data_IF_548687847163
#
_entry.id   IF_548687847163
#
_cell.length_a   1.000
_cell.length_b   1.000
_cell.length_c   1.000
_cell.angle_alpha   90.00
_cell.angle_beta   90.00
_cell.angle_gamma   90.00
#
_symmetry.space_group_name_H-M   'P 1'
#
loop_
_entity.id
_entity.type
_entity.pdbx_description
1 polymer ?
#
# COMPACT_ATOMS: atom_id res chain seq x y z
N UNK A 1 -15.45 36.32 -29.39
CA UNK A 1 -16.47 36.20 -29.20
C UNK A 1 -17.08 36.20 -27.57
N UNK A 2 -17.64 37.06 -26.72
CA UNK A 2 -17.49 37.10 -25.21
C UNK A 2 -19.21 37.61 -25.31
N UNK A 3 -19.73 36.56 -24.93
CA UNK A 3 -21.06 36.76 -24.43
C UNK A 3 -21.52 35.56 -24.08
N UNK A 4 -22.18 35.25 -22.30
CA UNK A 4 -23.65 34.71 -21.88
C UNK A 4 -22.49 33.31 -21.33
N UNK A 5 -21.54 34.02 -19.90
CA UNK A 5 -21.84 32.71 -18.80
C UNK A 5 -22.26 33.72 -17.33
N UNK A 6 -23.54 34.23 -17.64
CA UNK A 6 -23.77 35.36 -16.42
C UNK A 6 -24.94 34.32 -15.68
N UNK A 7 -25.82 33.68 -16.16
CA UNK A 7 -27.06 33.31 -15.43
C UNK A 7 -27.44 32.46 -14.52
N UNK A 8 -26.47 31.26 -14.34
CA UNK A 8 -26.42 30.09 -13.23
C UNK A 8 -26.16 30.70 -11.90
N UNK A 9 -26.16 31.65 -11.36
CA UNK A 9 -25.65 31.71 -10.14
C UNK A 9 -26.48 32.87 -9.31
N UNK A 10 -27.72 32.74 -9.46
CA UNK A 10 -28.66 33.54 -8.92
C UNK A 10 -30.20 32.79 -8.67
N UNK A 11 -30.22 31.79 -7.80
CA UNK A 11 -31.34 30.95 -7.26
C UNK A 11 -31.04 30.71 -6.02
N UNK A 12 -30.58 30.70 -4.75
CA UNK A 12 -30.50 30.03 -3.54
C UNK A 12 -30.47 31.50 -2.35
N UNK A 13 -30.93 32.38 -2.59
CA UNK A 13 -31.21 33.38 -1.67
C UNK A 13 -32.81 33.77 -1.34
N UNK A 14 -33.49 33.71 0.12
CA UNK A 14 -34.66 33.95 0.16
C UNK A 14 -36.26 33.08 -0.11
N UNK A 15 -36.48 32.41 0.82
CA UNK A 15 -37.78 32.52 1.29
C UNK A 15 -37.88 31.65 2.68
N UNK A 16 -38.62 31.92 3.14
CA UNK A 16 -39.19 31.36 4.82
C UNK A 16 -39.71 30.24 4.72
N UNK A 17 -39.12 29.60 5.76
CA UNK A 17 -40.05 28.10 6.09
C UNK A 17 -40.88 28.61 7.60
N UNK A 18 -42.10 28.12 7.07
CA UNK A 18 -42.72 28.14 8.61
C UNK A 18 -42.98 26.48 9.17
N UNK A 19 -42.92 27.22 10.28
CA UNK A 19 -43.02 25.82 11.89
C UNK A 19 -43.70 25.03 11.62
N UNK A 20 -43.69 23.39 11.58
CA UNK A 20 -44.84 22.21 12.03
C UNK A 20 -44.70 20.95 12.23
N UNK A 21 -44.18 20.10 12.73
CA UNK A 21 -44.63 18.89 13.01
C UNK A 21 -43.61 17.88 12.80
N UNK A 22 -42.75 17.39 13.37
CA UNK A 22 -42.67 15.95 13.58
C UNK A 22 -41.70 14.95 12.62
N UNK A 23 -40.54 14.56 13.18
CA UNK A 23 -39.80 13.29 13.45
C UNK A 23 -39.55 12.88 11.86
N UNK A 24 -38.03 12.58 11.88
CA UNK A 24 -37.19 11.66 10.83
C UNK A 24 -37.12 10.17 11.08
N UNK A 25 -36.90 9.07 10.48
CA UNK A 25 -36.15 9.52 9.41
C UNK A 25 -35.82 8.15 8.31
N UNK A 26 -35.30 8.54 6.91
CA UNK A 26 -35.11 7.57 6.44
C UNK A 26 -35.17 6.29 5.86
N UNK A 27 -35.78 6.08 4.32
CA UNK A 27 -36.44 5.11 3.46
C UNK A 27 -34.82 5.95 2.74
N UNK A 28 -33.39 4.90 2.90
CA UNK A 28 -32.51 4.71 1.18
C UNK A 28 -33.36 3.85 0.77
N UNK A 29 -33.74 4.15 -0.60
CA UNK A 29 -34.32 3.31 -2.10
C UNK A 29 -32.88 3.23 -3.05
N UNK A 30 -32.68 1.99 -3.00
CA UNK A 30 -31.79 1.84 -3.87
C UNK A 30 -32.36 2.28 -5.17
N UNK A 31 -31.18 2.75 -6.29
CA UNK A 31 -31.48 3.12 -7.58
C UNK A 31 -29.90 2.83 -8.30
N UNK A 32 -29.95 1.51 -8.71
CA UNK A 32 -29.03 1.22 -9.93
C UNK A 32 -29.08 2.19 -11.13
N UNK A 33 -28.67 3.07 -11.53
CA UNK A 33 -28.58 3.66 -12.96
C UNK A 33 -27.17 3.38 -13.31
N UNK A 34 -26.84 2.63 -13.96
CA UNK A 34 -25.58 2.76 -15.02
C UNK A 34 -25.75 3.98 -16.34
N UNK A 35 -25.23 5.03 -16.05
CA UNK A 35 -25.05 5.72 -16.95
C UNK A 35 -23.52 6.16 -17.40
N UNK A 36 -23.17 6.55 -19.10
CA UNK A 36 -22.20 6.11 -19.67
C UNK A 36 -21.10 7.18 -18.97
N UNK A 37 -19.74 6.52 -19.18
CA UNK A 37 -18.82 7.45 -18.79
C UNK A 37 -18.39 8.98 -19.69
N UNK A 38 -18.78 9.75 -19.50
CA UNK A 38 -18.13 11.04 -19.99
C UNK A 38 -16.75 11.08 -20.42
N UNK A 39 -16.38 11.68 -21.65
CA UNK A 39 -14.80 12.01 -21.53
C UNK A 39 -14.52 12.99 -21.10
N UNK A 40 -12.80 12.74 -20.15
CA UNK A 40 -12.21 14.14 -19.43
C UNK A 40 -11.09 14.34 -20.72
N UNK A 41 -10.92 15.62 -21.27
CA UNK A 41 -9.69 15.76 -22.34
C UNK A 41 -9.28 16.91 -21.58
N UNK A 42 -7.72 16.92 -21.43
CA UNK A 42 -6.41 17.67 -21.13
C UNK A 42 -6.84 19.17 -20.71
N UNK A 43 -6.30 18.92 -19.36
CA UNK A 43 -5.90 20.47 -18.95
C UNK A 43 -4.32 19.30 -18.57
N UNK A 44 -3.04 19.95 -19.10
CA UNK A 44 -1.59 19.80 -19.31
C UNK A 44 -0.88 19.91 -17.44
N UNK A 45 -0.76 18.98 -17.20
CA UNK A 45 0.70 18.82 -16.41
C UNK A 45 1.40 17.25 -16.49
N UNK A 46 2.55 18.03 -16.98
CA UNK A 46 3.79 17.12 -17.63
C UNK A 46 4.31 15.85 -16.94
N UNK A 47 3.40 14.87 -15.92
CA UNK A 47 3.77 14.17 -15.11
C UNK A 47 2.36 12.94 -15.81
N UNK A 48 2.80 12.39 -17.23
CA UNK A 48 1.86 11.28 -17.44
C UNK A 48 2.49 10.50 -16.05
N UNK A 49 1.52 10.27 -15.61
CA UNK A 49 1.41 9.03 -14.54
C UNK A 49 0.79 7.86 -15.01
N UNK A 50 1.23 7.34 -15.58
CA UNK A 50 1.20 5.93 -16.32
C UNK A 50 0.35 5.20 -15.14
N UNK A 51 -0.60 4.73 -15.54
CA UNK A 51 -2.12 3.94 -14.79
C UNK A 51 -1.15 2.71 -15.15
N UNK A 52 -0.08 2.32 -14.22
CA UNK A 52 0.82 1.34 -14.09
C UNK A 52 -0.42 0.26 -14.30
N UNK A 53 -0.68 -0.70 -15.46
CA UNK A 53 -0.91 -1.91 -15.24
C UNK A 53 -0.48 -3.09 -14.31
N UNK A 54 -0.96 -2.74 -13.53
CA UNK A 54 -0.45 -3.45 -12.25
C UNK A 54 -0.30 -5.08 -12.41
N UNK A 55 0.68 -5.32 -12.89
CA UNK A 55 1.14 -6.90 -13.42
C UNK A 55 0.43 -7.82 -11.98
N UNK A 56 -0.10 -8.84 -12.27
CA UNK A 56 -1.18 -8.81 -11.00
C UNK A 56 -0.25 -10.51 -10.87
N UNK A 57 0.93 -10.37 -11.05
CA UNK A 57 1.83 -10.65 -9.94
C UNK A 57 2.36 -10.10 -9.10
N UNK A 58 2.71 -8.97 -8.93
CA UNK A 58 2.91 -7.90 -8.33
C UNK A 58 1.62 -8.12 -7.15
N UNK A 59 0.68 -8.16 -7.95
CA UNK A 59 -0.39 -7.62 -7.43
C UNK A 59 -0.71 -8.94 -5.99
N UNK A 60 -0.84 -10.13 -6.73
CA UNK A 60 -0.90 -11.42 -5.80
C UNK A 60 0.25 -11.40 -4.40
N UNK A 61 1.69 -10.98 -4.97
CA UNK A 61 2.88 -10.69 -3.62
C UNK A 61 2.39 -9.46 -2.69
N UNK A 62 1.69 -8.31 -3.01
CA UNK A 62 1.12 -7.62 -2.03
C UNK A 62 0.30 -8.25 -1.20
N UNK A 63 -0.98 -8.80 -1.97
CA UNK A 63 -1.90 -9.60 -1.13
C UNK A 63 -1.28 -10.78 -0.09
N UNK A 64 -0.23 -11.69 -0.37
CA UNK A 64 -0.14 -12.14 0.36
C UNK A 64 0.76 -11.35 1.43
N UNK A 65 1.95 -10.33 1.08
CA UNK A 65 2.44 -9.43 2.37
C UNK A 65 1.17 -9.30 3.19
N UNK A 66 0.15 -8.75 2.49
CA UNK A 66 -1.41 -8.37 3.85
C UNK A 66 -1.49 -9.53 4.91
N UNK A 67 -1.27 -10.79 4.31
CA UNK A 67 -1.72 -12.45 5.11
C UNK A 67 -0.56 -12.57 5.91
N UNK A 68 0.77 -12.27 5.60
CA UNK A 68 1.67 -12.49 6.28
C UNK A 68 1.49 -11.53 7.38
N UNK A 69 1.26 -10.03 7.32
CA UNK A 69 1.36 -8.70 8.17
C UNK A 69 2.04 -7.92 7.78
N UNK A 70 2.54 -7.53 6.80
CA UNK A 70 3.53 -6.25 6.03
C UNK A 70 2.81 -5.59 4.87
N UNK A 71 2.53 -4.66 4.38
CA UNK A 71 2.78 -3.64 3.79
C UNK A 71 4.31 -3.13 2.94
N UNK A 72 4.32 -3.61 1.68
CA UNK A 72 5.65 -3.67 1.21
C UNK A 72 6.01 -2.72 0.04
N UNK A 73 6.73 -2.76 -0.63
CA UNK A 73 7.30 -2.03 -1.78
C UNK A 73 8.36 -2.56 -2.54
N UNK A 74 9.14 -1.62 -3.49
CA UNK A 74 9.92 -2.21 -4.74
C UNK A 74 11.45 -1.28 -3.91
N UNK A 75 12.39 -2.27 -3.35
CA UNK A 75 13.63 -1.08 -3.55
C UNK A 75 13.93 -0.72 -4.75
N UNK A 76 13.93 0.77 -5.08
CA UNK A 76 14.00 1.35 -6.46
C UNK A 76 15.80 2.70 -6.05
N UNK A 77 16.55 2.75 -6.37
CA UNK A 77 17.53 3.53 -6.44
C UNK A 77 17.59 4.23 -5.17
N UNK A 78 16.50 5.27 -5.62
CA UNK A 78 15.63 6.48 -4.63
C UNK A 78 15.84 6.01 -2.84
N UNK A 79 14.95 4.84 -2.77
CA UNK A 79 14.91 4.12 -1.45
C UNK A 79 16.34 3.44 -1.28
N UNK A 80 16.68 3.26 -2.39
CA UNK A 80 18.22 2.45 -1.60
C UNK A 80 19.58 3.55 -1.33
N UNK A 81 19.34 4.91 -2.78
CA UNK A 81 20.28 5.70 -2.04
C UNK A 81 19.49 6.54 -0.23
N UNK A 82 18.69 6.42 -0.16
CA UNK A 82 17.78 6.91 1.35
C UNK A 82 18.92 5.98 2.65
N UNK A 83 18.30 4.81 2.20
CA UNK A 83 18.56 3.44 3.06
C UNK A 83 20.05 3.33 3.49
N UNK A 84 20.93 3.84 2.47
CA UNK A 84 22.12 3.14 2.60
C UNK A 84 22.47 2.10 2.04
N UNK A 85 22.26 1.68 0.83
CA UNK A 85 21.99 0.32 0.72
C UNK A 85 23.05 0.71 -0.43
N UNK A 86 23.67 -0.60 -0.64
CA UNK A 86 25.01 -0.27 -1.97
C UNK A 86 24.27 -1.13 -3.24
N UNK A 87 22.94 -1.69 -3.28
CA UNK A 87 21.85 -2.35 -4.12
C UNK A 87 20.93 -2.27 -4.03
N UNK A 88 19.94 -1.25 -5.18
CA UNK A 88 18.70 -1.31 -4.90
C UNK A 88 18.23 -2.55 -5.19
N UNK A 89 17.92 -3.47 -4.10
CA UNK A 89 17.70 -4.55 -4.30
C UNK A 89 16.68 -5.17 -2.83
N UNK A 90 15.62 -6.05 -2.90
CA UNK A 90 15.00 -6.56 -1.64
C UNK A 90 13.44 -5.56 -1.59
N UNK A 91 12.67 -5.68 -1.01
CA UNK A 91 11.61 -5.05 -0.51
C UNK A 91 11.42 -4.55 0.57
N UNK A 92 11.03 -3.42 0.84
CA UNK A 92 10.98 -2.46 1.62
C UNK A 92 9.24 -2.52 2.59
N UNK A 93 9.55 -2.94 3.75
CA UNK A 93 8.38 -2.90 4.90
C UNK A 93 7.79 -1.28 4.75
N UNK A 94 7.18 -0.98 4.58
CA UNK A 94 6.06 0.37 4.86
C UNK A 94 5.22 0.45 6.06
N UNK A 95 5.06 -0.85 6.49
CA UNK A 95 3.71 -1.25 7.61
C UNK A 95 3.45 -2.40 8.29
N UNK A 96 3.98 -2.77 9.29
CA UNK A 96 3.37 -4.30 10.21
C UNK A 96 1.97 -4.04 10.61
N UNK A 97 0.74 -4.96 10.32
CA UNK A 97 -0.34 -5.09 10.77
C UNK A 97 0.16 -5.89 11.79
N UNK A 98 -0.47 -5.32 13.09
CA UNK A 98 -0.36 -5.69 14.33
C UNK A 98 -0.96 -7.11 15.06
N UNK A 99 -0.62 -8.38 15.50
CA UNK A 99 -1.22 -9.67 15.27
C UNK A 99 -1.39 -10.44 14.40
N UNK A 100 -0.25 -10.05 13.48
CA UNK A 100 -0.02 -11.29 12.24
C UNK A 100 0.93 -11.77 12.57
N UNK A 101 1.33 -12.37 11.71
CA UNK A 101 2.88 -13.63 12.15
C UNK A 101 3.63 -12.63 12.29
N UNK A 102 3.94 -11.64 10.96
CA UNK A 102 5.16 -10.86 10.70
C UNK A 102 5.78 -10.06 11.67
N UNK A 103 4.67 -9.45 12.66
CA UNK A 103 4.65 -8.66 14.02
C UNK A 103 5.10 -9.44 15.01
N UNK A 104 4.50 -10.65 15.39
CA UNK A 104 5.02 -11.33 16.38
C UNK A 104 6.23 -12.42 16.11
N UNK A 105 6.81 -12.40 14.94
CA UNK A 105 8.26 -12.35 14.38
C UNK A 105 9.26 -11.16 14.77
N UNK A 106 8.65 -10.22 15.12
CA UNK A 106 9.31 -9.00 15.24
C UNK A 106 9.89 -7.98 14.25
N UNK A 107 9.30 -8.19 12.77
CA UNK A 107 9.53 -7.81 11.75
C UNK A 107 9.17 -6.05 11.95
N UNK A 108 9.95 -5.45 11.68
CA UNK A 108 9.95 -3.66 11.75
C UNK A 108 9.94 -3.17 10.62
N UNK A 109 9.30 -2.03 10.58
CA UNK A 109 8.90 -0.72 9.54
C UNK A 109 10.55 -0.31 9.49
N UNK A 110 10.36 -0.28 7.94
CA UNK A 110 11.82 0.40 7.18
C UNK A 110 12.92 -0.75 7.10
N UNK A 111 12.49 -1.89 7.48
CA UNK A 111 13.57 -3.25 7.73
C UNK A 111 13.18 -3.41 5.66
N UNK A 112 14.33 -4.48 5.56
CA UNK A 112 14.48 -4.36 3.89
C UNK A 112 14.58 -6.36 4.06
N UNK A 113 13.68 -6.61 3.28
CA UNK A 113 13.52 -8.52 3.56
C UNK A 113 14.43 -8.89 2.08
N UNK A 114 15.61 -9.51 2.70
CA UNK A 114 16.05 -10.10 1.60
C UNK A 114 16.27 -11.59 1.30
N UNK A 115 15.32 -12.11 2.46
CA UNK A 115 15.75 -13.42 2.04
C UNK A 115 14.39 -13.99 2.80
N UNK A 116 13.69 -15.36 2.59
CA UNK A 116 12.66 -15.59 3.13
C UNK A 116 12.90 -17.09 3.15
N UNK A 117 12.87 -18.20 3.69
CA UNK A 117 13.01 -19.39 4.14
C UNK A 117 13.97 -19.73 2.17
N UNK A 118 15.05 -19.64 2.74
CA UNK A 118 16.22 -19.81 1.83
C UNK A 118 16.53 -19.86 0.35
N UNK A 119 14.96 -18.31 0.26
CA UNK A 119 15.17 -17.91 -1.15
C UNK A 119 15.25 -16.88 -1.17
N UNK A 120 16.29 -16.22 -2.21
CA UNK A 120 16.81 -14.61 -1.95
C UNK A 120 15.38 -13.95 -2.53
N UNK A 121 15.43 -12.50 -1.99
CA UNK A 121 14.43 -11.75 -2.36
C UNK A 121 15.26 -10.48 -3.10
N UNK A 122 14.88 -10.31 -4.32
CA UNK A 122 15.55 -8.88 -5.43
C UNK A 122 14.67 -7.92 -5.17
N UNK A 123 13.33 -8.55 -5.56
CA UNK A 123 12.01 -7.70 -6.08
C UNK A 123 10.90 -7.94 -5.59
N UNK A 124 10.07 -7.88 -5.95
CA UNK A 124 8.30 -8.13 -5.73
C UNK A 124 7.92 -9.30 -5.49
N UNK A 125 8.54 -10.15 -6.86
CA UNK A 125 8.10 -11.31 -7.53
C UNK A 125 8.57 -12.47 -6.98
N UNK A 126 9.26 -12.05 -6.58
CA UNK A 126 10.84 -13.42 -5.47
C UNK A 126 9.85 -13.18 -4.06
N UNK A 127 9.89 -11.89 -3.61
CA UNK A 127 8.75 -12.12 -2.36
C UNK A 127 7.40 -12.74 -2.60
N UNK A 128 6.63 -12.23 -3.47
CA UNK A 128 5.21 -13.10 -3.35
C UNK A 128 5.38 -14.41 -4.29
N UNK A 129 6.69 -14.96 -4.70
CA UNK A 129 6.55 -16.15 -5.02
C UNK A 129 7.11 -17.62 -3.41
N UNK A 130 8.71 -16.78 -2.63
CA UNK A 130 8.22 -17.16 -1.25
C UNK A 130 7.74 -17.17 -0.16
N UNK A 131 6.89 -16.11 -0.28
CA UNK A 131 5.27 -16.34 0.20
C UNK A 131 4.75 -17.24 0.28
N UNK A 132 4.27 -17.26 -1.36
CA UNK A 132 3.46 -18.45 -1.55
C UNK A 132 3.43 -19.86 -1.01
N UNK A 133 5.05 -20.50 -1.01
CA UNK A 133 5.48 -21.24 -0.63
C UNK A 133 5.68 -21.41 0.69
N UNK A 134 5.90 -20.31 1.34
CA UNK A 134 6.35 -20.37 3.13
C UNK A 134 4.90 -20.06 3.94
N UNK A 135 4.07 -19.80 3.25
CA UNK A 135 2.35 -19.31 4.03
C UNK A 135 1.50 -20.29 4.23
N UNK A 136 1.67 -21.25 3.66
CA UNK A 136 1.12 -23.15 3.62
C UNK A 136 2.42 -23.80 4.64
N UNK A 137 3.46 -23.32 4.92
CA UNK A 137 3.81 -24.00 6.25
C UNK A 137 3.86 -23.91 7.71
N UNK A 138 4.19 -24.67 8.91
CA UNK A 138 4.34 -24.10 9.86
C UNK A 138 4.99 -23.12 10.70
N UNK A 139 6.39 -22.71 10.13
CA UNK A 139 7.11 -21.50 10.21
C UNK A 139 8.19 -22.01 9.13
N UNK A 140 8.95 -20.38 8.98
CA UNK A 140 9.72 -20.16 8.22
C UNK A 140 10.92 -19.20 8.64
N UNK A 141 11.55 -18.85 7.81
CA UNK A 141 13.05 -17.95 8.10
C UNK A 141 12.60 -16.63 7.31
N UNK A 142 12.63 -15.40 8.04
CA UNK A 142 12.85 -14.46 7.13
C UNK A 142 13.99 -13.67 7.32
N UNK A 143 15.03 -13.22 6.93
CA UNK A 143 16.44 -12.30 6.84
C UNK A 143 15.93 -10.87 6.64
N UNK A 144 16.16 -10.31 7.51
CA UNK A 144 15.84 -8.54 7.60
C UNK A 144 17.14 -7.83 7.40
N UNK A 145 17.49 -6.53 6.80
CA UNK A 145 18.13 -5.68 6.58
C UNK A 145 17.67 -4.26 7.39
N UNK A 146 18.28 -3.86 8.78
CA UNK A 146 17.96 -2.77 9.29
C UNK A 146 18.79 -1.91 8.59
N UNK A 147 18.86 -0.95 7.82
CA UNK A 147 19.70 -0.18 7.40
C UNK A 147 19.71 0.66 8.78
N UNK A 148 21.25 0.86 8.94
CA UNK A 148 21.79 1.71 9.88
C UNK A 148 21.61 3.13 9.93
N UNK A 149 20.74 3.87 11.25
CA UNK A 149 20.70 5.00 11.85
C UNK A 149 22.02 6.11 11.13
N UNK A 150 22.10 6.58 10.08
CA UNK A 150 23.33 7.37 10.16
C UNK A 150 23.92 8.04 11.63
N UNK A 151 23.01 8.23 12.66
CA UNK A 151 23.32 8.90 13.59
C UNK A 151 23.71 7.75 14.79
N UNK A 152 23.59 7.15 14.20
CA UNK A 152 23.70 5.43 15.58
C UNK A 152 25.26 4.82 14.95
N UNK A 153 26.28 5.14 15.54
CA UNK A 153 27.87 5.27 15.01
C UNK A 153 28.49 4.29 15.98
N UNK A 154 28.12 3.10 15.06
CA UNK A 154 29.05 1.55 15.49
C UNK A 154 28.02 0.15 15.65
N UNK A 155 26.99 0.23 15.07
CA UNK A 155 26.22 -1.20 14.54
C UNK A 155 26.24 -1.48 13.20
N UNK A 156 27.06 -1.86 12.66
CA UNK A 156 27.14 -2.23 11.37
C UNK A 156 25.87 -2.83 11.01
N UNK A 157 24.77 -2.08 9.84
CA UNK A 157 23.49 -3.11 9.46
C UNK A 157 23.93 -4.94 9.18
N UNK A 158 23.34 -5.12 10.50
CA UNK A 158 23.41 -6.74 10.26
C UNK A 158 22.42 -7.72 9.14
N UNK A 159 22.37 -7.97 8.90
CA UNK A 159 20.89 -9.28 8.58
C UNK A 159 20.22 -9.44 9.77
N UNK A 160 19.47 -9.36 10.31
CA UNK A 160 18.44 -9.92 11.14
C UNK A 160 17.66 -10.89 10.79
N UNK A 161 17.58 -12.09 11.51
CA UNK A 161 16.66 -13.41 11.23
C UNK A 161 15.70 -13.72 12.29
N UNK A 162 14.37 -13.58 11.51
CA UNK A 162 13.00 -13.49 11.97
C UNK A 162 12.57 -15.29 11.69
N UNK A 163 12.29 -15.81 12.98
CA UNK A 163 11.73 -17.58 13.07
C UNK A 163 10.19 -16.73 12.92
N UNK A 164 9.63 -17.19 12.00
CA UNK A 164 8.11 -16.92 12.13
C UNK A 164 7.18 -18.22 11.93
N UNK A 165 6.52 -17.95 13.26
CA UNK A 165 5.21 -18.98 13.49
C UNK A 165 3.82 -18.70 12.51
N UNK A 166 3.18 -19.54 12.00
CA UNK A 166 2.46 -19.49 11.21
C UNK A 166 1.40 -20.36 11.89
N UNK A 167 0.56 -19.84 12.98
CA UNK A 167 -0.10 -20.63 13.88
C UNK A 167 -1.67 -20.79 12.94
N UNK A 168 -1.92 -22.10 12.97
CA UNK A 168 -3.38 -22.98 12.66
C UNK A 168 -4.37 -23.29 13.72
N UNK A 169 -5.54 -22.93 13.46
CA UNK A 169 -6.59 -22.75 13.67
C UNK A 169 -7.03 -24.57 13.66
#
# INVERSE_FOLDING_TARGET
MIQTFRDIARAAVGSSWPVGRSLAPLLIALIFAVLPAHPVTAATDDNEGVLEEEDPVIQEAIELGRQFGIEVGEVDQEIADILGLTQAEGVVVYEVIGGRPADLAGIKVRAIIKEIDNMEITNLKDFGRALKAALPTTNFSVATYEPTDPNNQGVAGGLNFHFVRVDRD
#
